data_IF_723638928469
#
_entry.id   IF_723638928469
#
_cell.length_a   1.000
_cell.length_b   1.000
_cell.length_c   1.000
_cell.angle_alpha   90.00
_cell.angle_beta   90.00
_cell.angle_gamma   90.00
#
_symmetry.space_group_name_H-M   'P 1'
#
loop_
_entity.id
_entity.type
_entity.pdbx_description
1 polymer ?
#
# COMPACT_ATOMS: atom_id res chain seq x y z
N UNK A 1 -39.64 -13.24 36.72
CA UNK A 1 -38.98 -12.01 36.58
C UNK A 1 -37.53 -11.37 36.56
N UNK A 2 -37.07 -11.95 37.63
CA UNK A 2 -35.39 -11.88 38.09
C UNK A 2 -34.36 -12.63 36.63
N UNK A 3 -34.94 -13.91 36.03
CA UNK A 3 -34.21 -14.79 35.01
C UNK A 3 -34.33 -13.53 33.98
N UNK A 4 -35.29 -12.86 33.70
CA UNK A 4 -35.15 -12.29 32.07
C UNK A 4 -34.67 -10.60 32.43
N UNK A 5 -34.32 -10.50 33.65
CA UNK A 5 -33.21 -9.07 33.73
C UNK A 5 -31.75 -9.11 33.78
N UNK A 6 -31.60 -10.52 34.09
CA UNK A 6 -30.51 -10.80 34.00
C UNK A 6 -29.88 -11.49 33.02
N UNK A 7 -30.61 -11.70 31.56
CA UNK A 7 -30.97 -12.04 30.35
C UNK A 7 -30.57 -10.46 29.67
N UNK A 8 -31.48 -9.39 30.04
CA UNK A 8 -31.63 -8.03 29.31
C UNK A 8 -30.07 -7.52 29.95
N UNK A 9 -29.83 -7.39 30.60
CA UNK A 9 -28.52 -7.14 31.39
C UNK A 9 -27.30 -7.51 30.54
N UNK A 10 -26.96 -8.86 30.51
CA UNK A 10 -25.90 -9.80 29.29
C UNK A 10 -26.11 -9.11 28.16
N UNK A 11 -27.67 -8.80 27.62
CA UNK A 11 -27.65 -8.42 25.96
C UNK A 11 -27.33 -7.07 26.06
N UNK A 12 -27.13 -5.77 27.03
CA UNK A 12 -27.18 -4.69 27.10
C UNK A 12 -25.42 -4.39 26.83
N UNK A 13 -24.73 -5.54 27.58
CA UNK A 13 -23.18 -5.79 27.85
C UNK A 13 -22.58 -6.13 26.76
N UNK A 14 -23.58 -7.23 25.68
CA UNK A 14 -22.87 -7.11 24.70
C UNK A 14 -23.15 -5.57 23.32
N UNK A 15 -23.69 -4.93 23.19
CA UNK A 15 -23.74 -3.81 22.66
C UNK A 15 -22.86 -2.58 22.80
N UNK A 16 -22.05 -2.59 24.08
CA UNK A 16 -21.09 -1.85 24.21
C UNK A 16 -19.43 -2.45 23.87
N UNK A 17 -19.62 -2.96 22.42
CA UNK A 17 -18.64 -3.64 21.43
C UNK A 17 -18.41 -2.31 21.01
N UNK A 18 -16.71 -1.91 21.40
CA UNK A 18 -16.10 -0.62 20.50
C UNK A 18 -16.65 -0.12 19.57
N UNK A 19 -17.22 1.33 20.20
CA UNK A 19 -17.00 2.76 19.01
C UNK A 19 -15.30 2.63 19.30
N UNK A 20 -14.51 2.22 18.42
CA UNK A 20 -13.26 1.99 18.20
C UNK A 20 -13.06 4.16 17.76
N UNK A 21 -12.31 4.96 18.34
CA UNK A 21 -12.44 6.26 17.98
C UNK A 21 -12.25 6.38 16.51
N UNK A 22 -12.92 7.38 15.88
CA UNK A 22 -12.52 7.74 14.40
C UNK A 22 -12.32 8.79 14.65
N UNK A 23 -11.21 9.42 13.58
CA UNK A 23 -10.23 10.51 12.68
C UNK A 23 -10.53 10.52 11.76
N UNK A 24 -10.92 12.13 11.96
CA UNK A 24 -11.73 12.72 10.11
C UNK A 24 -10.11 13.70 9.64
N UNK A 25 -9.74 12.83 8.69
CA UNK A 25 -8.89 12.68 7.75
C UNK A 25 -9.22 13.41 5.99
N UNK A 26 -8.89 14.59 6.82
CA UNK A 26 -9.10 15.28 4.69
C UNK A 26 -7.95 15.95 4.09
N UNK A 27 -7.93 16.02 2.74
CA UNK A 27 -7.01 16.50 1.75
C UNK A 27 -7.30 16.12 0.72
N UNK A 28 -6.51 16.03 -0.45
CA UNK A 28 -6.61 16.64 -1.96
C UNK A 28 -5.88 15.45 -2.65
N UNK A 29 -6.80 15.11 -3.70
CA UNK A 29 -5.93 14.48 -4.55
C UNK A 29 -6.24 15.21 -5.96
N UNK A 30 -4.16 15.38 -6.49
CA UNK A 30 -3.66 15.78 -7.18
C UNK A 30 -2.88 15.39 -8.54
N UNK A 31 -3.09 16.13 -9.82
CA UNK A 31 -2.43 15.85 -11.15
C UNK A 31 -2.10 17.30 -11.34
N UNK A 32 -0.94 17.61 -11.63
CA UNK A 32 -0.29 18.19 -12.10
C UNK A 32 -0.99 20.40 -10.98
N UNK A 33 -1.10 20.13 -9.37
CA UNK A 33 -1.89 21.19 -9.56
C UNK A 33 -3.46 20.98 -9.43
N UNK A 34 -4.10 19.96 -10.23
CA UNK A 34 -5.46 20.14 -10.58
C UNK A 34 -5.93 19.04 -9.65
N UNK A 35 -7.05 19.02 -9.08
CA UNK A 35 -7.70 18.36 -8.33
C UNK A 35 -8.37 17.13 -9.08
N UNK A 36 -8.19 16.01 -8.88
CA UNK A 36 -8.42 14.50 -9.57
C UNK A 36 -9.77 14.11 -9.20
N UNK A 37 -11.01 13.93 -9.94
CA UNK A 37 -12.35 14.02 -9.32
C UNK A 37 -12.50 12.42 -9.26
N UNK A 38 -13.43 11.64 -8.09
CA UNK A 38 -14.21 10.41 -8.22
C UNK A 38 -12.56 9.37 -7.71
N UNK A 39 -11.52 9.51 -7.38
CA UNK A 39 -10.80 8.80 -6.85
C UNK A 39 -10.79 8.13 -5.06
N UNK A 40 -10.69 7.38 -5.33
CA UNK A 40 -11.02 6.42 -4.10
C UNK A 40 -9.52 6.57 -3.10
N UNK A 41 -9.91 7.50 -2.04
CA UNK A 41 -8.86 7.05 -0.63
C UNK A 41 -9.79 6.25 0.46
N UNK A 42 -8.43 5.35 1.09
CA UNK A 42 -9.33 4.53 2.34
C UNK A 42 -8.18 4.22 3.52
N UNK A 43 -8.25 3.94 4.12
CA UNK A 43 -7.25 3.37 5.26
C UNK A 43 -7.72 1.98 5.61
N UNK A 44 -7.88 1.33 4.69
CA UNK A 44 -8.19 -0.12 4.58
C UNK A 44 -8.88 -0.51 4.99
N UNK A 45 -10.06 0.09 5.79
CA UNK A 45 -11.82 -0.14 6.34
C UNK A 45 -12.60 1.25 5.49
N UNK A 46 -12.31 2.21 5.81
CA UNK A 46 -13.48 2.87 5.06
C UNK A 46 -13.18 3.35 4.11
N UNK A 47 -14.05 4.10 2.75
CA UNK A 47 -13.40 4.73 1.79
C UNK A 47 -14.35 6.05 1.68
N UNK A 48 -13.06 7.15 1.01
CA UNK A 48 -14.01 8.35 0.78
C UNK A 48 -13.66 8.27 -1.10
N UNK A 49 -14.90 9.45 -1.80
CA UNK A 49 -14.62 9.74 -2.85
C UNK A 49 -13.89 11.19 -3.28
N UNK A 50 -13.06 11.25 -3.98
CA UNK A 50 -13.15 12.96 -4.36
C UNK A 50 -13.96 13.52 -5.17
N UNK A 51 -14.51 15.14 -4.96
CA UNK A 51 -14.89 15.48 -5.05
C UNK A 51 -14.22 16.26 -6.68
N UNK A 52 -14.64 17.29 -7.80
CA UNK A 52 -14.85 17.76 -9.01
C UNK A 52 -13.19 18.66 -8.55
N UNK A 53 -13.13 19.33 -6.82
CA UNK A 53 -11.79 20.00 -7.07
C UNK A 53 -10.51 18.87 -6.21
N UNK A 54 -10.54 17.89 -6.54
CA UNK A 54 -9.80 16.81 -5.66
C UNK A 54 -10.03 16.56 -4.22
N UNK A 55 -10.72 17.12 -3.62
CA UNK A 55 -10.92 17.18 -2.18
C UNK A 55 -11.37 15.75 -1.52
N UNK A 56 -11.46 15.09 -0.43
CA UNK A 56 -12.20 14.07 0.04
C UNK A 56 -11.99 14.48 1.79
N UNK A 57 -12.96 13.59 2.26
CA UNK A 57 -13.12 13.57 3.91
C UNK A 57 -13.30 11.95 3.92
N UNK A 58 -12.50 11.44 5.22
CA UNK A 58 -12.43 9.79 5.63
C UNK A 58 -12.83 10.12 6.83
N UNK A 59 -13.87 9.38 7.54
CA UNK A 59 -13.70 9.03 8.72
C UNK A 59 -12.73 7.67 8.58
N UNK A 60 -11.59 8.19 9.50
CA UNK A 60 -10.81 6.69 9.33
C UNK A 60 -10.70 5.85 11.15
N UNK A 61 -10.41 4.87 10.88
CA UNK A 61 -10.35 3.88 11.97
C UNK A 61 -9.51 4.54 12.84
N UNK A 62 -9.46 5.28 14.40
CA UNK A 62 -8.34 5.78 14.56
C UNK A 62 -7.17 4.90 15.00
N UNK A 63 -7.55 3.30 15.59
CA UNK A 63 -6.39 2.24 15.22
C UNK A 63 -5.92 1.98 13.73
N UNK A 64 -6.23 2.59 12.48
CA UNK A 64 -5.50 2.53 11.45
C UNK A 64 -4.68 3.15 11.39
N UNK A 65 -3.21 2.82 10.93
CA UNK A 65 -2.14 3.51 11.15
C UNK A 65 -1.65 4.35 9.11
N UNK A 66 -2.68 3.74 8.26
CA UNK A 66 -2.55 5.08 7.17
C UNK A 66 -3.41 5.16 6.15
N UNK A 67 -3.21 5.90 5.60
CA UNK A 67 -4.27 6.59 4.66
C UNK A 67 -3.78 6.27 2.90
N UNK A 68 -4.24 6.12 2.21
CA UNK A 68 -3.91 5.85 0.67
C UNK A 68 -4.57 5.66 -0.15
N UNK A 69 -4.02 6.26 -1.49
CA UNK A 69 -4.99 6.52 -2.58
C UNK A 69 -5.17 5.28 -3.81
N UNK A 70 -6.54 4.67 -4.01
CA UNK A 70 -6.63 3.61 -4.89
C UNK A 70 -6.09 4.21 -6.16
N UNK A 71 -4.84 4.21 -6.65
CA UNK A 71 -4.64 4.88 -8.14
C UNK A 71 -5.54 4.57 -9.57
N UNK A 72 -6.33 5.36 -10.07
CA UNK A 72 -7.35 5.18 -11.37
C UNK A 72 -6.31 5.20 -11.99
N UNK A 73 -7.28 4.27 -13.35
CA UNK A 73 -7.02 4.12 -14.76
C UNK A 73 -6.43 5.78 -15.28
N UNK A 74 -5.30 5.76 -16.22
CA UNK A 74 -5.00 6.75 -16.43
C UNK A 74 -3.90 7.67 -15.66
N UNK A 75 -3.81 7.07 -14.86
CA UNK A 75 -2.55 7.72 -13.13
C UNK A 75 -1.78 6.56 -13.04
N UNK A 76 -0.26 7.04 -12.35
CA UNK A 76 0.30 6.41 -11.59
C UNK A 76 0.73 7.18 -10.48
N UNK A 77 1.39 6.85 -9.25
CA UNK A 77 1.68 7.58 -8.21
C UNK A 77 3.12 7.91 -8.24
N UNK A 78 3.77 8.93 -7.57
CA UNK A 78 4.95 9.02 -7.69
C UNK A 78 5.88 7.80 -6.76
N UNK A 79 6.69 7.93 -7.77
CA UNK A 79 7.92 6.72 -6.92
C UNK A 79 9.22 6.91 -6.52
N UNK A 80 9.66 6.82 -5.31
CA UNK A 80 10.73 7.32 -4.59
C UNK A 80 11.50 6.16 -4.36
N UNK A 81 13.15 6.35 -4.29
CA UNK A 81 13.98 5.07 -4.51
C UNK A 81 13.30 3.42 -4.29
N UNK A 82 12.17 3.20 -5.66
CA UNK A 82 12.05 2.19 -5.88
C UNK A 82 10.61 1.89 -5.26
N UNK A 83 10.19 2.48 -4.23
CA UNK A 83 8.85 2.43 -3.70
C UNK A 83 7.51 3.61 -4.16
N UNK A 84 6.52 2.76 -4.81
CA UNK A 84 5.55 3.82 -4.90
C UNK A 84 4.43 4.64 -3.84
N UNK A 85 4.65 5.84 -3.65
CA UNK A 85 4.28 6.75 -2.81
C UNK A 85 2.75 7.06 -2.92
N UNK A 86 1.79 5.46 -2.74
CA UNK A 86 0.45 6.23 -2.44
C UNK A 86 -0.21 6.45 -1.17
N UNK A 87 0.41 6.07 -0.32
CA UNK A 87 0.05 6.13 1.60
C UNK A 87 0.38 6.98 1.76
N UNK A 88 0.62 7.47 3.21
CA UNK A 88 0.99 8.63 3.95
C UNK A 88 0.43 7.38 5.59
N UNK A 89 1.10 7.94 6.44
CA UNK A 89 0.82 7.68 7.91
C UNK A 89 -0.14 8.41 8.30
N UNK A 90 -1.36 7.74 8.88
CA UNK A 90 -2.41 8.27 9.34
C UNK A 90 -2.01 9.24 10.33
N UNK A 91 -2.54 10.59 9.91
CA UNK A 91 -2.35 11.61 10.59
C UNK A 91 -3.42 11.66 12.23
N UNK A 92 -2.10 11.98 13.26
CA UNK A 92 -2.61 12.09 14.59
C UNK A 92 -3.97 13.03 15.13
N UNK A 93 -3.23 13.78 14.17
CA UNK A 93 -4.27 15.34 14.64
C UNK A 93 -5.30 16.04 13.38
N UNK A 94 -5.59 15.33 12.85
CA UNK A 94 -6.42 15.85 11.46
C UNK A 94 -5.73 16.58 10.49
N UNK A 95 -4.64 16.48 10.54
CA UNK A 95 -3.65 17.50 9.28
C UNK A 95 -3.78 16.93 8.10
N UNK A 96 -4.03 18.16 6.85
CA UNK A 96 -4.47 17.41 5.71
C UNK A 96 -3.33 16.47 5.39
N UNK A 97 -4.48 15.42 4.69
CA UNK A 97 -3.40 14.07 3.62
C UNK A 97 -3.42 14.14 2.18
N UNK A 98 -2.77 15.02 1.49
CA UNK A 98 -2.58 15.23 -0.05
C UNK A 98 -1.93 14.09 -0.41
N UNK A 99 -2.41 13.70 -1.59
CA UNK A 99 -2.29 12.96 -2.56
C UNK A 99 -1.52 13.10 -4.33
N UNK A 100 -0.42 12.80 -4.54
CA UNK A 100 -0.44 13.42 -5.87
C UNK A 100 0.23 12.66 -6.73
N UNK A 101 -0.76 12.41 -8.05
CA UNK A 101 -0.67 11.40 -9.19
C UNK A 101 -0.27 12.27 -10.32
N UNK A 102 0.22 11.82 -11.26
CA UNK A 102 1.25 11.51 -12.40
C UNK A 102 0.31 11.14 -13.61
N UNK A 103 -0.21 11.77 -14.45
CA UNK A 103 -1.06 11.38 -15.47
C UNK A 103 -0.10 11.04 -16.37
N UNK A 104 -0.53 9.80 -16.62
CA UNK A 104 -0.12 8.56 -18.04
C UNK A 104 -0.20 9.27 -19.10
N UNK A 105 1.04 8.92 -20.25
CA UNK A 105 0.88 9.27 -21.85
C UNK A 105 0.50 8.24 -22.61
N UNK A 106 0.52 6.91 -21.71
CA UNK A 106 0.13 5.70 -22.88
C UNK A 106 -1.19 5.57 -22.78
N UNK A 107 -1.85 4.78 -23.63
CA UNK A 107 -3.14 3.83 -23.40
C UNK A 107 -2.88 2.89 -22.64
N UNK A 108 -3.77 2.53 -21.33
CA UNK A 108 -3.79 1.70 -19.88
C UNK A 108 -5.20 0.82 -20.42
N UNK A 109 -5.69 0.96 -21.79
CA UNK A 109 -6.93 -0.02 -21.73
C UNK A 109 -6.48 -1.39 -21.95
N UNK A 110 -5.18 -1.64 -22.28
CA UNK A 110 -4.51 -2.71 -22.12
C UNK A 110 -2.90 -2.81 -21.49
N UNK A 111 -2.62 -3.65 -20.42
CA UNK A 111 -1.46 -3.87 -19.84
C UNK A 111 -0.72 -5.08 -19.55
N UNK A 112 -0.17 -5.13 -19.09
CA UNK A 112 0.67 -6.92 -18.97
C UNK A 112 0.68 -6.74 -17.26
N UNK A 113 0.72 -7.75 -16.58
CA UNK A 113 1.06 -8.21 -15.29
C UNK A 113 2.31 -9.22 -14.60
N UNK A 114 2.86 -8.16 -13.60
CA UNK A 114 4.42 -9.44 -13.71
C UNK A 114 4.25 -9.56 -11.91
N UNK A 115 4.04 -10.82 -11.97
CA UNK A 115 3.73 -11.34 -10.29
C UNK A 115 5.39 -12.33 -10.04
N UNK A 116 5.77 -11.51 -8.95
CA UNK A 116 6.85 -12.36 -8.51
C UNK A 116 6.74 -12.85 -7.06
N UNK A 117 7.16 -13.73 -6.55
CA UNK A 117 7.11 -14.36 -5.27
C UNK A 117 8.26 -15.06 -4.49
N UNK A 118 8.72 -14.50 -3.30
CA UNK A 118 9.81 -15.25 -2.39
C UNK A 118 10.91 -15.08 -2.93
N UNK A 119 11.30 -13.86 -3.31
CA UNK A 119 12.54 -13.43 -3.82
C UNK A 119 13.47 -13.82 -2.52
N UNK A 120 12.96 -14.05 -1.31
CA UNK A 120 13.86 -14.38 0.00
C UNK A 120 15.12 -14.28 0.01
N UNK A 121 15.71 -12.68 -0.30
CA UNK A 121 16.69 -12.43 -0.04
C UNK A 121 17.68 -12.71 1.34
N UNK A 122 18.11 -13.42 1.39
CA UNK A 122 19.12 -13.29 2.82
C UNK A 122 20.59 -13.43 3.06
N UNK A 123 20.97 -12.87 1.82
CA UNK A 123 22.64 -12.49 1.58
C UNK A 123 22.83 -11.46 0.55
N UNK A 124 23.67 -10.80 0.50
CA UNK A 124 24.17 -9.79 -0.45
C UNK A 124 24.71 -10.54 -1.67
N UNK A 125 25.10 -11.88 -1.80
CA UNK A 125 25.34 -12.59 -2.75
C UNK A 125 24.24 -12.86 -3.60
N UNK A 126 23.02 -12.93 -3.37
CA UNK A 126 21.59 -13.55 -4.08
C UNK A 126 21.70 -12.45 -4.84
N UNK A 127 21.62 -11.31 -4.73
CA UNK A 127 21.29 -9.54 -5.46
C UNK A 127 21.73 -9.78 -6.86
N UNK A 128 22.85 -10.85 -7.06
CA UNK A 128 23.05 -10.91 -8.46
C UNK A 128 22.51 -11.68 -9.48
N UNK A 129 21.28 -12.88 -9.20
CA UNK A 129 20.35 -13.10 -9.54
C UNK A 129 18.74 -12.58 -9.34
N UNK A 130 18.76 -11.72 -8.37
CA UNK A 130 17.62 -11.00 -8.58
C UNK A 130 17.95 -9.66 -9.70
N UNK A 131 19.28 -9.16 -10.09
CA UNK A 131 19.25 -9.02 -10.81
C UNK A 131 19.22 -9.45 -12.40
N UNK A 132 19.49 -10.69 -12.53
CA UNK A 132 19.85 -11.03 -13.93
C UNK A 132 18.26 -11.42 -14.22
N UNK A 133 17.15 -11.83 -12.99
CA UNK A 133 15.60 -11.95 -13.53
C UNK A 133 15.13 -10.88 -13.62
N UNK A 134 15.60 -9.29 -13.19
CA UNK A 134 15.18 -8.28 -13.21
C UNK A 134 15.13 -7.52 -14.39
N UNK A 135 16.65 -8.20 -15.24
CA UNK A 135 16.87 -7.86 -16.63
C UNK A 135 16.07 -8.61 -17.33
N UNK A 136 16.11 -9.90 -17.51
CA UNK A 136 15.26 -11.09 -17.94
C UNK A 136 13.47 -10.22 -18.35
N UNK A 137 13.15 -9.79 -17.08
CA UNK A 137 11.80 -8.95 -17.00
C UNK A 137 11.78 -7.87 -17.68
N UNK A 138 12.73 -6.85 -17.73
CA UNK A 138 12.99 -5.89 -18.56
C UNK A 138 12.69 -6.04 -19.97
N UNK A 139 13.61 -7.13 -20.41
CA UNK A 139 13.38 -7.83 -22.03
C UNK A 139 12.20 -8.23 -22.57
N UNK A 140 11.48 -9.04 -21.98
CA UNK A 140 10.48 -9.20 -21.74
C UNK A 140 9.69 -8.05 -21.44
N UNK A 141 9.31 -6.72 -21.07
CA UNK A 141 8.54 -5.69 -20.81
C UNK A 141 8.87 -5.11 -22.54
N UNK A 142 10.15 -4.85 -22.54
CA UNK A 142 10.19 -4.17 -23.92
C UNK A 142 9.86 -5.14 -25.27
N UNK A 143 9.56 -6.31 -25.09
CA UNK A 143 9.38 -7.04 -26.02
C UNK A 143 7.68 -6.62 -26.93
N UNK A 144 7.22 -6.63 -25.75
CA UNK A 144 5.46 -5.85 -26.12
C UNK A 144 5.42 -4.30 -26.37
N UNK A 145 6.27 -3.89 -27.07
CA UNK A 145 6.33 -2.60 -27.82
C UNK A 145 5.74 -1.60 -27.11
N UNK A 146 5.72 -1.19 -26.07
CA UNK A 146 5.46 0.29 -25.14
C UNK A 146 3.97 -0.47 -24.27
N UNK A 147 3.60 -1.51 -24.46
CA UNK A 147 2.30 -1.98 -23.54
C UNK A 147 2.59 -1.84 -22.12
N UNK A 148 2.19 -0.84 -21.29
CA UNK A 148 1.96 -0.74 -20.07
C UNK A 148 2.34 -1.98 -18.94
N UNK A 149 3.31 -2.25 -18.65
CA UNK A 149 3.11 -3.68 -16.95
C UNK A 149 3.04 -2.42 -15.88
N UNK A 150 2.33 -3.63 -15.33
CA UNK A 150 2.86 -3.58 -13.45
C UNK A 150 2.99 -4.66 -12.93
N UNK A 151 3.58 -4.32 -11.66
CA UNK A 151 4.53 -5.66 -11.00
C UNK A 151 3.77 -5.53 -9.97
N UNK A 152 3.75 -7.15 -9.34
CA UNK A 152 3.54 -7.30 -7.85
C UNK A 152 4.32 -8.16 -6.86
N UNK A 153 5.05 -7.44 -5.81
CA UNK A 153 5.63 -8.72 -5.53
C UNK A 153 4.77 -9.29 -4.05
N UNK A 154 4.43 -10.63 -3.99
CA UNK A 154 3.83 -11.05 -3.40
C UNK A 154 4.24 -11.93 -2.46
N UNK A 155 5.43 -11.33 -1.54
CA UNK A 155 5.80 -11.24 -0.13
C UNK A 155 6.96 -12.23 -0.33
N UNK A 156 7.57 -12.18 1.28
CA UNK A 156 9.05 -12.57 1.04
C UNK A 156 9.65 -12.16 0.79
N UNK A 157 10.21 -10.73 0.63
CA UNK A 157 10.94 -9.66 -0.24
C UNK A 157 12.55 -10.41 0.21
N UNK A 158 12.53 -10.59 1.14
CA UNK A 158 13.45 -10.97 2.05
C UNK A 158 13.50 -11.70 3.76
N UNK A 159 14.80 -12.58 4.03
CA UNK A 159 14.40 -13.59 4.94
C UNK A 159 15.34 -12.86 6.29
N UNK A 160 14.30 -12.37 6.62
CA UNK A 160 14.41 -11.45 7.93
C UNK A 160 15.73 -10.33 8.09
N UNK A 161 16.20 -9.61 7.22
CA UNK A 161 16.97 -9.41 7.09
C UNK A 161 16.94 -7.78 6.66
N UNK A 162 15.81 -7.22 7.00
CA UNK A 162 14.90 -6.23 6.57
C UNK A 162 15.56 -4.94 6.05
N UNK A 163 17.05 -4.56 6.70
CA UNK A 163 18.41 -3.57 5.95
C UNK A 163 18.56 -4.04 4.26
N UNK A 164 18.53 -5.32 4.11
CA UNK A 164 18.34 -5.51 2.57
C UNK A 164 17.32 -4.74 1.34
N UNK A 165 16.25 -4.15 2.53
CA UNK A 165 15.24 -3.37 1.24
C UNK A 165 15.25 -2.42 0.29
N UNK A 166 16.63 -1.88 0.64
CA UNK A 166 16.90 -0.76 -0.15
C UNK A 166 17.51 -1.21 -1.38
N UNK A 167 18.07 -1.96 -1.14
CA UNK A 167 19.10 -2.67 -1.99
C UNK A 167 18.23 -3.83 -2.91
N UNK A 168 17.16 -4.22 -2.87
CA UNK A 168 15.95 -5.17 -3.68
C UNK A 168 15.11 -3.80 -4.50
N UNK A 169 14.57 -2.64 -3.97
CA UNK A 169 14.15 -1.44 -4.31
C UNK A 169 15.25 -1.26 -5.23
N UNK A 170 16.56 -1.07 -5.35
CA UNK A 170 17.37 -0.65 -6.65
C UNK A 170 17.54 -1.41 -7.46
N UNK A 171 17.78 -2.68 -7.32
CA UNK A 171 17.75 -3.77 -8.43
C UNK A 171 16.58 -3.89 -9.06
N UNK A 172 14.83 -3.65 -8.01
CA UNK A 172 13.59 -3.95 -8.89
C UNK A 172 13.47 -2.87 -10.11
N UNK A 173 14.32 -1.66 -9.39
CA UNK A 173 14.20 -0.47 -10.75
C UNK A 173 14.61 -1.08 -12.23
N UNK A 174 15.54 -1.94 -12.24
CA UNK A 174 16.47 -2.17 -13.40
C UNK A 174 15.16 -2.62 -14.32
N UNK A 175 13.97 -3.26 -13.88
CA UNK A 175 13.01 -4.04 -14.74
C UNK A 175 12.12 -2.99 -16.03
N UNK A 176 12.31 -1.43 -15.21
CA UNK A 176 11.63 -1.18 -15.98
C UNK A 176 10.40 -0.57 -15.91
N UNK A 177 9.75 -1.26 -14.93
CA UNK A 177 8.27 -1.36 -14.64
C UNK A 177 8.09 -1.16 -12.72
N UNK A 178 7.04 0.04 -12.32
CA UNK A 178 6.87 -0.13 -10.95
C UNK A 178 6.18 -1.37 -10.43
N UNK A 179 6.45 -2.18 -9.26
CA UNK A 179 6.42 -2.89 -8.63
C UNK A 179 5.84 -2.62 -7.10
N UNK A 180 4.73 -3.08 -6.75
CA UNK A 180 4.05 -2.94 -5.19
C UNK A 180 4.29 -4.29 -4.60
N UNK A 181 4.40 -4.11 -3.46
CA UNK A 181 5.11 -5.28 -2.43
C UNK A 181 3.97 -5.94 -1.71
N UNK A 182 3.08 -6.49 -1.65
CA UNK A 182 2.71 -7.25 -0.61
C UNK A 182 3.68 -7.63 0.72
N UNK A 183 3.12 -8.00 1.81
CA UNK A 183 4.44 -9.10 3.36
C UNK A 183 4.02 -10.04 2.77
N UNK A 184 4.84 -10.81 2.94
CA UNK A 184 5.02 -12.15 3.09
C UNK A 184 5.43 -12.47 5.23
N UNK A 185 5.37 -13.79 5.08
CA UNK A 185 5.61 -14.00 6.46
C UNK A 185 7.48 -13.50 7.03
N UNK A 186 8.26 -13.99 6.07
CA UNK A 186 10.11 -13.36 5.92
C UNK A 186 9.80 -12.05 6.40
N UNK A 187 9.23 -11.15 5.94
CA UNK A 187 9.30 -10.04 6.27
C UNK A 187 8.47 -9.07 7.31
N UNK A 188 8.02 -9.99 8.56
CA UNK A 188 8.02 -10.09 9.58
C UNK A 188 9.17 -9.64 10.57
N UNK A 189 8.99 -9.12 11.69
CA UNK A 189 10.01 -9.62 12.59
C UNK A 189 10.08 -10.74 13.41
N UNK A 190 10.96 -11.33 13.73
CA UNK A 190 11.39 -12.31 14.13
C UNK A 190 10.81 -12.64 15.56
N UNK A 191 11.22 -11.41 16.51
CA UNK A 191 10.73 -11.04 17.64
C UNK A 191 9.92 -10.37 18.17
N UNK A 192 8.95 -9.33 17.36
CA UNK A 192 7.69 -8.78 17.29
C UNK A 192 7.05 -9.47 18.47
N UNK A 193 6.45 -8.34 19.59
CA UNK A 193 6.44 -8.39 20.79
C UNK A 193 4.57 -8.62 20.29
N UNK A 194 3.78 -8.44 19.30
CA UNK A 194 2.65 -8.53 18.60
C UNK A 194 2.50 -8.70 17.57
N UNK A 195 1.40 -9.30 17.11
CA UNK A 195 1.41 -9.15 15.36
C UNK A 195 1.41 -8.03 14.88
N UNK A 196 0.81 -6.64 15.40
CA UNK A 196 0.65 -5.68 14.90
C UNK A 196 2.20 -5.01 14.85
N UNK A 197 3.11 -5.30 15.71
CA UNK A 197 4.07 -4.92 16.21
C UNK A 197 5.62 -5.65 14.84
N UNK A 198 4.76 -6.59 14.41
CA UNK A 198 5.82 -7.52 13.49
C UNK A 198 6.10 -7.05 12.25
N UNK A 199 5.17 -5.92 12.06
CA UNK A 199 5.13 -5.31 10.17
C UNK A 199 6.11 -4.43 10.33
N UNK A 200 6.21 -3.58 11.61
CA UNK A 200 6.73 -2.42 11.27
C UNK A 200 7.88 -1.97 10.63
N UNK A 201 9.11 -2.80 10.09
CA UNK A 201 9.74 -2.56 9.15
C UNK A 201 9.30 -2.55 8.16
N UNK A 202 8.32 -3.87 7.40
CA UNK A 202 7.80 -3.32 6.35
C UNK A 202 7.09 -2.54 6.13
N UNK A 203 6.05 -2.11 6.65
CA UNK A 203 5.64 -0.67 7.01
C UNK A 203 6.32 0.52 6.57
N UNK A 204 7.16 0.83 7.03
CA UNK A 204 8.11 2.17 7.10
C UNK A 204 8.77 1.75 6.12
N UNK A 205 9.25 1.21 4.91
CA UNK A 205 9.45 0.86 3.65
C UNK A 205 8.60 0.90 2.54
N UNK A 206 7.12 0.15 2.75
CA UNK A 206 6.24 0.09 1.44
C UNK A 206 4.89 0.61 2.15
N UNK A 207 4.50 0.83 3.42
CA UNK A 207 3.30 1.30 3.78
C UNK A 207 2.46 0.39 4.44
N UNK A 208 1.13 0.18 3.83
CA UNK A 208 -0.22 -0.65 4.44
C UNK A 208 0.07 -2.00 4.27
N UNK A 209 -0.02 -2.72 5.01
CA UNK A 209 0.02 -4.31 4.84
C UNK A 209 -1.04 -5.11 3.73
N UNK A 210 -2.16 -4.40 3.31
CA UNK A 210 -2.86 -4.75 2.77
C UNK A 210 -3.84 -3.16 2.13
N UNK A 211 -3.92 -3.24 0.79
CA UNK A 211 -4.48 -2.13 0.10
C UNK A 211 -5.00 -2.50 -1.10
N UNK A 212 -5.39 -1.32 -2.36
CA UNK A 212 -5.76 -1.79 -3.71
C UNK A 212 -5.31 -0.75 -4.23
N UNK A 213 -5.56 -1.18 -5.85
CA UNK A 213 -4.64 0.06 -6.99
C UNK A 213 -5.49 -0.61 -8.14
#
# INVERSE_FOLDING_TARGET
>A
MKRYLLTILLSLWCVCAWAAGSVTVRGRVLCGGRGVEGVWVSDGEEFARTDKRGNYSLEAGADNRFVFVCVPAGYDAPVEKGVVRYFHPLPADGKSCDFTLLRRADDDSRYGFIAIADPQIWAPKEFAKLAAAADDIAATVRSYGGMPFHGICCGDIVSHDHSLYGRYNEVMERTGITFRNAMGNHDMKVYGRSYETSFSKFEQMYGPVYYSF
#
